data_IF_031981111352
#
_entry.id   IF_031981111352
#
_cell.length_a   1.000
_cell.length_b   1.000
_cell.length_c   1.000
_cell.angle_alpha   90.00
_cell.angle_beta   90.00
_cell.angle_gamma   90.00
#
_symmetry.space_group_name_H-M   'P 1'
#
loop_
_entity.id
_entity.type
_entity.pdbx_description
1 polymer ?
#
# COMPACT_ATOMS: atom_id res chain seq x y z
N UNK A 1 -5.14 5.21 -2.51
CA UNK A 1 -5.82 4.25 -3.32
C UNK A 1 -4.53 3.30 -4.32
N UNK A 2 -4.53 2.33 -4.88
CA UNK A 2 -3.16 2.03 -5.04
C UNK A 2 -2.00 2.75 -6.09
N UNK A 3 -1.32 2.84 -6.00
CA UNK A 3 -0.13 3.70 -7.09
C UNK A 3 1.05 2.78 -6.87
N UNK A 4 2.17 3.38 -7.64
CA UNK A 4 3.34 2.26 -8.10
C UNK A 4 4.14 2.92 -7.69
N UNK A 5 5.28 2.63 -7.31
CA UNK A 5 6.75 2.92 -7.07
C UNK A 5 7.76 2.22 -7.84
N UNK A 6 8.92 2.74 -8.07
CA UNK A 6 9.83 2.11 -8.84
C UNK A 6 11.03 2.47 -7.91
N UNK A 7 11.49 1.63 -6.91
CA UNK A 7 12.97 1.54 -6.37
C UNK A 7 13.61 -0.31 -6.35
N UNK A 8 14.63 0.27 -5.55
CA UNK A 8 15.58 -0.88 -5.19
C UNK A 8 15.12 -1.64 -3.96
N UNK A 9 15.16 -3.18 -3.64
CA UNK A 9 15.16 -3.39 -2.83
C UNK A 9 16.39 -3.90 -1.83
N UNK A 10 16.48 -3.08 -0.73
CA UNK A 10 17.82 -3.23 -0.14
C UNK A 10 17.88 -4.32 1.32
N UNK A 11 16.73 -4.91 1.83
CA UNK A 11 16.26 -5.56 2.73
C UNK A 11 14.87 -6.04 3.10
N UNK A 12 15.01 -6.97 3.65
CA UNK A 12 13.42 -7.45 4.23
C UNK A 12 13.38 -8.03 5.73
N UNK A 13 12.43 -7.27 6.63
CA UNK A 13 12.42 -7.71 7.87
C UNK A 13 11.04 -8.40 8.26
N UNK A 14 10.80 -8.71 9.40
CA UNK A 14 9.58 -9.73 9.60
C UNK A 14 9.48 -9.62 11.45
N UNK A 15 8.59 -8.30 11.89
CA UNK A 15 8.16 -8.34 13.17
C UNK A 15 6.74 -8.99 13.67
N UNK A 16 6.99 -9.18 15.08
CA UNK A 16 5.35 -9.77 15.32
C UNK A 16 4.42 -8.24 16.00
N UNK A 17 3.38 -8.27 15.70
CA UNK A 17 2.75 -7.29 15.69
C UNK A 17 1.26 -7.64 17.06
N UNK A 18 0.94 -6.87 17.66
CA UNK A 18 -0.68 -7.40 17.76
C UNK A 18 -1.51 -5.91 17.31
N UNK A 19 -2.73 -5.93 18.44
CA UNK A 19 -4.03 -4.80 17.95
C UNK A 19 -2.76 -3.11 18.28
N UNK A 20 -2.06 -2.84 19.03
CA UNK A 20 -1.36 -1.77 19.69
C UNK A 20 0.03 -1.55 18.51
N UNK A 21 0.46 -2.61 18.20
CA UNK A 21 1.44 -2.48 16.99
C UNK A 21 2.32 -3.67 17.47
N UNK A 22 4.24 -3.00 16.84
CA UNK A 22 4.78 -4.10 17.04
C UNK A 22 5.09 -4.42 18.45
N UNK A 23 5.24 -5.75 19.14
CA UNK A 23 5.41 -6.34 20.36
C UNK A 23 6.72 -5.59 20.85
N UNK A 24 6.88 -5.30 22.45
CA UNK A 24 8.00 -4.50 22.73
C UNK A 24 7.88 -4.14 24.20
N UNK A 25 9.06 -4.54 24.52
CA UNK A 25 8.78 -3.94 26.14
C UNK A 25 8.26 -3.07 26.91
N UNK A 26 7.55 -1.80 25.68
CA UNK A 26 6.57 -1.28 26.26
C UNK A 26 5.39 -1.08 25.69
N UNK A 27 5.13 -1.96 24.90
CA UNK A 27 3.53 -2.59 24.63
C UNK A 27 3.83 -4.34 24.68
N UNK A 28 3.63 -4.37 25.77
CA UNK A 28 3.51 -6.24 26.00
C UNK A 28 2.35 -6.42 25.06
N UNK A 29 2.41 -8.34 24.73
CA UNK A 29 1.42 -8.52 23.78
C UNK A 29 -0.04 -8.74 24.47
N UNK A 30 -1.24 -7.92 24.45
CA UNK A 30 -2.34 -8.08 25.10
C UNK A 30 -3.44 -8.45 23.85
N UNK A 31 -3.34 -9.54 23.38
CA UNK A 31 -3.89 -10.23 22.00
C UNK A 31 -3.62 -11.38 21.11
N UNK A 32 -4.56 -11.64 20.07
CA UNK A 32 -4.20 -12.29 18.72
C UNK A 32 -2.37 -11.60 18.41
N UNK A 33 -1.49 -12.29 17.84
CA UNK A 33 -0.60 -11.77 17.49
C UNK A 33 -0.39 -11.76 16.15
N UNK A 34 0.08 -11.52 15.21
CA UNK A 34 0.03 -11.46 13.76
C UNK A 34 1.48 -10.81 13.33
N UNK A 35 2.18 -11.79 12.13
CA UNK A 35 3.58 -11.09 12.04
C UNK A 35 3.24 -10.31 10.66
N UNK A 36 3.79 -9.51 10.44
CA UNK A 36 4.10 -8.69 9.65
C UNK A 36 5.35 -8.42 8.90
N UNK A 37 5.74 -8.27 7.71
CA UNK A 37 6.63 -8.27 6.93
C UNK A 37 6.83 -6.70 6.62
N UNK A 38 7.98 -6.36 6.57
CA UNK A 38 8.68 -5.08 6.06
C UNK A 38 9.49 -5.24 5.48
N UNK A 39 9.76 -4.70 3.64
CA UNK A 39 10.35 -4.31 2.75
C UNK A 39 11.04 -3.02 3.15
N UNK A 40 12.24 -2.94 2.96
CA UNK A 40 13.46 -2.10 3.02
C UNK A 40 13.86 -1.69 1.37
N UNK A 41 13.74 -0.33 1.22
CA UNK A 41 13.75 0.10 -0.42
C UNK A 41 14.51 1.21 -0.15
N UNK A 42 15.14 1.33 -1.29
CA UNK A 42 15.71 2.54 -1.69
C UNK A 42 15.50 2.75 -2.81
N UNK A 43 15.15 4.12 -3.37
CA UNK A 43 14.59 5.07 -4.27
C UNK A 43 15.86 5.62 -4.73
N UNK A 44 15.99 5.81 -6.75
CA UNK A 44 17.18 5.97 -7.22
C UNK A 44 17.52 7.74 -6.61
N UNK A 45 16.70 8.65 -6.24
CA UNK A 45 17.20 9.72 -5.34
C UNK A 45 17.53 9.19 -4.34
N UNK A 46 18.27 8.57 -3.66
CA UNK A 46 18.97 7.72 -2.44
C UNK A 46 18.44 7.93 -0.99
N UNK A 47 16.59 8.10 -1.32
CA UNK A 47 15.70 8.20 -0.31
C UNK A 47 15.70 6.57 0.25
N UNK A 48 15.36 6.39 1.54
CA UNK A 48 14.80 5.00 1.73
C UNK A 48 13.70 4.83 2.51
N UNK A 49 13.04 4.18 1.85
CA UNK A 49 12.06 3.80 2.46
C UNK A 49 11.20 2.59 2.45
N UNK A 50 10.12 2.82 3.77
CA UNK A 50 9.91 0.84 4.18
C UNK A 50 8.33 0.52 4.00
N UNK A 51 7.88 -0.12 3.28
CA UNK A 51 6.89 -0.82 3.12
C UNK A 51 6.81 -1.52 3.88
N UNK A 52 5.40 -1.63 4.69
CA UNK A 52 4.91 -3.23 5.51
C UNK A 52 3.91 -4.11 3.85
N UNK A 53 4.08 -5.54 4.25
CA UNK A 53 3.79 -6.37 3.27
C UNK A 53 2.78 -7.22 4.17
N UNK A 54 1.65 -6.64 4.70
CA UNK A 54 0.41 -7.45 5.53
C UNK A 54 -0.95 -8.32 4.64
N UNK A 55 -1.35 -9.11 4.98
CA UNK A 55 -2.56 -9.67 4.09
C UNK A 55 -3.89 -9.34 4.70
N UNK A 56 -4.30 -8.35 3.87
CA UNK A 56 -5.45 -7.75 4.23
C UNK A 56 -6.72 -8.52 4.00
N UNK A 57 -6.65 -9.92 3.50
CA UNK A 57 -7.85 -10.95 3.88
C UNK A 57 -8.96 -10.51 3.47
N UNK A 58 -9.88 -10.41 3.78
CA UNK A 58 -11.71 -9.81 4.02
C UNK A 58 -11.85 -8.85 4.89
N UNK A 59 -10.24 -8.18 5.24
CA UNK A 59 -10.74 -6.94 6.03
C UNK A 59 -10.60 -5.36 5.24
N UNK A 60 -10.81 -4.70 5.88
CA UNK A 60 -11.02 -3.26 5.25
C UNK A 60 -9.20 -2.98 5.42
N UNK A 61 -9.01 -2.43 4.37
CA UNK A 61 -9.33 -1.86 2.87
C UNK A 61 -9.52 -3.15 2.15
N UNK A 62 -10.78 -3.22 1.51
CA UNK A 62 -11.01 -4.69 0.38
C UNK A 62 -10.30 -5.01 -0.52
N UNK A 63 -8.81 -5.20 -0.43
CA UNK A 63 -7.62 -5.51 -1.62
C UNK A 63 -7.76 -6.74 -1.60
N UNK A 64 -8.27 -7.60 -1.15
CA UNK A 64 -7.93 -9.36 -1.05
C UNK A 64 -6.94 -9.72 -1.25
N UNK A 65 -5.77 -9.27 -0.20
CA UNK A 65 -4.49 -9.64 -0.51
C UNK A 65 -4.15 -10.98 0.14
N UNK A 66 -3.68 -12.22 -0.05
CA UNK A 66 -3.57 -13.29 0.37
C UNK A 66 -1.54 -13.81 0.22
N UNK A 67 -1.08 -14.17 1.30
CA UNK A 67 0.49 -14.78 0.36
C UNK A 67 1.19 -13.67 0.65
N UNK A 68 1.13 -13.14 1.61
CA UNK A 68 2.59 -12.22 2.19
C UNK A 68 3.80 -12.75 2.51
N UNK A 69 3.62 -13.88 2.62
CA UNK A 69 5.54 -14.78 3.10
C UNK A 69 6.00 -14.75 1.15
N UNK A 70 4.86 -15.74 0.29
CA UNK A 70 5.64 -15.14 -1.01
C UNK A 70 5.87 -14.70 -1.85
N UNK A 71 4.96 -12.87 -1.26
CA UNK A 71 5.70 -11.95 -1.60
C UNK A 71 6.99 -11.66 -1.19
N UNK A 72 7.34 -11.68 0.20
CA UNK A 72 8.36 -11.49 0.94
C UNK A 72 9.53 -12.17 0.42
N UNK A 73 9.33 -13.75 0.22
CA UNK A 73 10.41 -14.27 -0.64
C UNK A 73 10.76 -13.78 -1.97
N UNK A 74 9.83 -13.91 -2.62
CA UNK A 74 10.36 -12.95 -4.01
C UNK A 74 10.85 -11.68 -4.12
N UNK A 75 10.57 -10.59 -3.36
CA UNK A 75 11.23 -9.69 -2.51
C UNK A 75 12.78 -9.35 -2.61
N UNK A 76 12.60 -10.39 -1.74
CA UNK A 76 14.05 -11.34 -0.83
C UNK A 76 14.90 -11.66 -1.91
N UNK A 77 14.61 -12.15 -2.97
CA UNK A 77 15.24 -12.73 -4.61
C UNK A 77 15.97 -11.84 -4.76
N UNK A 78 14.64 -10.72 -5.62
CA UNK A 78 14.80 -9.12 -6.16
C UNK A 78 16.34 -8.80 -5.58
N UNK A 79 16.09 -7.99 -4.24
CA UNK A 79 17.32 -7.84 -3.32
C UNK A 79 18.50 -8.35 -3.55
N UNK A 80 18.07 -10.00 -3.07
CA UNK A 80 19.58 -10.20 -3.41
C UNK A 80 20.41 -10.17 -4.89
N UNK A 81 19.85 -9.81 -6.00
CA UNK A 81 20.10 -9.73 -7.43
C UNK A 81 20.37 -8.13 -8.06
N UNK A 82 20.24 -7.26 -6.71
CA UNK A 82 19.92 -6.01 -6.69
C UNK A 82 19.22 -5.28 -8.13
N UNK A 83 18.30 -5.99 -8.26
CA UNK A 83 16.65 -5.36 -9.61
C UNK A 83 16.56 -4.64 -9.01
N UNK A 84 15.94 -3.83 -10.14
CA UNK A 84 14.97 -2.67 -10.17
C UNK A 84 13.78 -3.15 -10.05
N UNK A 85 12.87 -2.88 -8.86
CA UNK A 85 11.44 -3.30 -8.84
C UNK A 85 10.45 -2.23 -8.64
N UNK A 86 9.36 -2.91 -9.39
CA UNK A 86 8.04 -1.81 -8.97
C UNK A 86 7.27 -2.33 -8.12
N UNK A 87 6.91 -1.41 -7.29
CA UNK A 87 6.07 -2.08 -6.23
C UNK A 87 4.49 -0.81 -6.59
N UNK A 88 3.74 -1.91 -6.54
CA UNK A 88 2.23 -1.43 -6.03
C UNK A 88 1.67 -1.38 -4.24
N UNK A 89 1.55 -0.47 -3.99
CA UNK A 89 0.90 -0.27 -2.56
C UNK A 89 -0.28 0.64 -2.62
N UNK A 90 -0.28 0.49 -1.75
CA UNK A 90 -1.40 1.59 -0.86
C UNK A 90 -1.48 1.85 0.27
N UNK A 91 -2.06 3.08 0.89
CA UNK A 91 -1.86 3.46 2.37
C UNK A 91 -0.47 4.96 2.19
N UNK A 92 -0.77 5.56 3.59
CA UNK A 92 -0.14 6.40 4.21
C UNK A 92 1.43 6.35 4.75
N UNK A 93 2.52 7.20 4.18
CA UNK A 93 3.64 6.68 5.10
C UNK A 93 3.45 8.49 6.26
N UNK A 94 2.94 7.88 7.27
CA UNK A 94 3.12 8.85 8.71
C UNK A 94 3.99 7.99 9.31
N UNK A 95 5.32 9.09 9.24
CA UNK A 95 6.27 8.91 10.69
C UNK A 95 5.75 9.05 12.13
N UNK A 96 5.36 10.06 12.92
CA UNK A 96 4.42 10.63 14.04
C UNK A 96 3.74 9.15 14.61
N UNK A 97 2.91 8.56 13.82
CA UNK A 97 2.31 7.10 13.86
C UNK A 97 2.56 5.87 13.38
N UNK A 98 3.53 5.83 13.13
CA UNK A 98 4.13 4.06 12.67
C UNK A 98 3.49 3.59 11.36
N UNK A 99 3.11 4.63 10.68
CA UNK A 99 2.27 3.88 9.59
C UNK A 99 2.91 3.94 8.50
N UNK A 100 2.95 2.68 7.79
CA UNK A 100 3.71 1.95 6.46
C UNK A 100 2.54 2.45 5.68
N UNK A 101 3.06 2.42 4.55
CA UNK A 101 2.49 1.68 3.17
C UNK A 101 2.22 0.27 2.57
N UNK A 102 1.25 -0.38 2.35
CA UNK A 102 0.73 -1.86 2.21
C UNK A 102 1.30 -2.05 0.87
N UNK A 103 2.61 -3.05 0.78
CA UNK A 103 2.92 -3.38 -0.32
C UNK A 103 1.97 -4.47 -0.94
N UNK A 104 1.50 -4.35 -2.34
CA UNK A 104 0.42 -5.14 -2.84
C UNK A 104 0.82 -6.57 -3.97
N UNK A 105 1.82 -5.65 -4.38
CA UNK A 105 3.01 -7.08 -5.31
C UNK A 105 4.14 -6.25 -5.82
N UNK A 106 5.13 -6.67 -6.10
CA UNK A 106 5.97 -6.08 -6.95
C UNK A 106 6.49 -6.97 -8.01
N UNK A 107 7.27 -6.45 -9.24
CA UNK A 107 7.31 -7.08 -9.82
C UNK A 107 8.61 -5.95 -10.46
N UNK A 108 9.41 -6.92 -11.15
CA UNK A 108 10.58 -6.27 -11.79
C UNK A 108 10.41 -5.51 -12.66
N UNK A 109 11.36 -4.53 -13.21
CA UNK A 109 10.99 -3.36 -14.27
C UNK A 109 12.73 -3.50 -14.63
N UNK A 110 12.79 -3.63 -15.73
CA UNK A 110 14.11 -2.63 -16.71
C UNK A 110 13.68 -1.44 -16.76
N UNK A 111 14.72 -1.10 -17.37
CA UNK A 111 15.10 0.72 -17.49
C UNK A 111 14.18 0.72 -18.91
N UNK A 112 14.30 -0.38 -20.20
CA UNK A 112 13.23 -0.08 -21.03
C UNK A 112 11.98 -0.16 -20.56
N UNK A 113 11.59 -0.97 -19.50
CA UNK A 113 10.03 -0.90 -19.12
C UNK A 113 9.15 0.14 -18.84
N UNK A 114 7.90 0.59 -19.42
CA UNK A 114 7.08 1.38 -18.55
C UNK A 114 6.83 1.28 -17.44
N UNK A 115 6.61 1.89 -16.47
CA UNK A 115 6.26 1.81 -15.12
C UNK A 115 4.36 1.66 -15.15
N UNK A 116 3.79 1.07 -14.49
CA UNK A 116 2.59 0.37 -14.40
C UNK A 116 1.71 1.91 -14.15
N UNK A 117 0.48 2.33 -14.59
CA UNK A 117 0.01 3.06 -14.19
C UNK A 117 -1.12 2.74 -13.58
N UNK A 118 -2.03 3.68 -12.20
CA UNK A 118 -2.99 2.89 -11.66
C UNK A 118 -4.67 3.41 -12.59
N UNK A 119 -4.78 2.81 -13.79
CA UNK A 119 -5.85 3.78 -14.85
C UNK A 119 -6.96 3.15 -14.25
N UNK A 120 -7.14 2.24 -13.48
CA UNK A 120 -8.69 1.68 -12.54
C UNK A 120 -8.74 2.99 -11.58
N UNK A 121 -8.17 3.42 -10.95
CA UNK A 121 -7.67 4.73 -10.08
C UNK A 121 -8.40 5.88 -10.53
N UNK A 122 -7.77 6.14 -11.71
CA UNK A 122 -8.34 7.21 -12.59
C UNK A 122 -10.06 7.01 -12.91
N UNK A 123 -9.99 6.22 -13.73
CA UNK A 123 -11.51 5.59 -13.90
C UNK A 123 -12.46 5.76 -12.32
N UNK A 124 -12.11 5.25 -11.41
CA UNK A 124 -13.11 5.18 -10.51
C UNK A 124 -13.38 7.09 -9.93
N UNK A 125 -12.02 7.66 -9.88
CA UNK A 125 -12.15 9.18 -9.61
C UNK A 125 -13.01 9.70 -10.30
N UNK A 126 -12.73 9.61 -11.36
CA UNK A 126 -13.81 10.22 -13.13
C UNK A 126 -15.55 9.99 -12.22
N UNK A 127 -15.70 8.47 -11.60
CA UNK A 127 -16.90 8.09 -12.07
C UNK A 127 -17.23 8.96 -10.55
N UNK A 128 -16.57 8.96 -9.38
CA UNK A 128 -16.71 9.40 -7.98
C UNK A 128 -17.28 11.12 -8.30
N UNK A 129 -16.49 11.63 -9.12
CA UNK A 129 -16.40 12.93 -9.15
C UNK A 129 -18.37 13.69 -10.06
N UNK A 130 -18.09 12.82 -11.13
CA UNK A 130 -19.32 12.72 -11.57
C UNK A 130 -20.80 12.50 -10.93
N UNK A 131 -20.33 11.40 -9.94
CA UNK A 131 -21.86 10.72 -9.24
C UNK A 131 -21.61 12.11 -8.47
N UNK A 132 -20.70 12.57 -8.06
CA UNK A 132 -20.99 13.68 -6.82
C UNK A 132 -21.47 15.00 -7.09
N UNK A 133 -20.92 15.60 -8.32
CA UNK A 133 -21.43 16.54 -9.45
C UNK A 133 -22.61 16.72 -9.18
N UNK A 134 -23.41 15.25 -9.83
CA UNK A 134 -24.92 15.39 -10.30
C UNK A 134 -25.83 14.97 -9.04
N UNK A 135 -25.06 14.44 -8.30
CA UNK A 135 -25.84 14.27 -6.28
C UNK A 135 -26.16 15.64 -5.92
N UNK A 136 -25.40 16.83 -6.03
CA UNK A 136 -25.12 17.85 -5.51
C UNK A 136 -26.35 18.74 -6.39
N UNK A 137 -25.90 18.90 -7.77
CA UNK A 137 -27.04 19.07 -8.84
C UNK A 137 -28.69 18.71 -8.88
N UNK A 138 -28.60 17.59 -8.07
CA UNK A 138 -30.05 16.58 -8.12
C UNK A 138 -30.93 17.78 -6.98
N UNK A 139 -29.80 17.69 -5.76
CA UNK A 139 -30.30 18.21 -4.52
C UNK A 139 -30.30 19.77 -4.30
N UNK A 140 -29.70 20.38 -5.70
CA UNK A 140 -30.06 21.70 -5.46
C UNK A 140 -31.56 21.95 -6.20
N UNK A 141 -31.78 21.05 -7.42
CA UNK A 141 -32.91 21.68 -8.25
C UNK A 141 -34.06 20.86 -7.39
N UNK A 142 -33.83 19.89 -6.26
CA UNK A 142 -35.22 19.70 -5.16
C UNK A 142 -35.80 20.60 -4.75
N UNK A 143 -34.63 21.27 -4.17
CA UNK A 143 -34.80 22.44 -3.24
C UNK A 143 -35.38 23.98 -4.30
N UNK A 144 -34.93 24.17 -5.38
CA UNK A 144 -35.11 25.79 -5.96
C UNK A 144 -36.51 25.16 -6.65
N UNK A 145 -37.87 23.84 -6.91
CA UNK A 145 -38.70 23.51 -6.69
C UNK A 145 -39.59 23.79 -5.61
N UNK A 146 -39.18 24.01 -4.51
CA UNK A 146 -40.40 24.26 -3.31
C UNK A 146 -40.10 25.85 -3.18
N UNK A 147 -39.65 26.81 -3.64
CA UNK A 147 -40.45 28.16 -4.03
C UNK A 147 -40.57 28.24 -5.22
#
# INVERSE_FOLDING_TARGET
MPSYDVTKVTGVEVKRVDKDGPITKSNPADGPTRDVYFINTQHPDGKVMVYRNEDTRWGFPFYFKFGSANLQAQVQAFGNEDKTVQIKYYGWRLTIFDEFRNALSVKEITEADSPSHPIFSYILYIVLFFTFFFSVQFIRGWFDSEN
#
